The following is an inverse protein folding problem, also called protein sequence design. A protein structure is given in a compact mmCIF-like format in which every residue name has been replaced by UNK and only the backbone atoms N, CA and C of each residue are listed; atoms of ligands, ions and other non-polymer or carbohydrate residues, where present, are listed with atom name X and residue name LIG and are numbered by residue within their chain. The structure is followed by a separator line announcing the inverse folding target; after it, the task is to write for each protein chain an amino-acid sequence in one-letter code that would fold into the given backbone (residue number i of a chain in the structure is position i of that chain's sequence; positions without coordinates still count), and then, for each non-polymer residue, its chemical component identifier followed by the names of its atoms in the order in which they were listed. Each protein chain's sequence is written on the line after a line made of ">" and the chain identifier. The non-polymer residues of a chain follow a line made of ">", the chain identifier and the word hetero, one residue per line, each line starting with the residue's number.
data_IF_197455639285
#
_entry.id   IF_197455639285
#
_cell.length_a   1.000
_cell.length_b   1.000
_cell.length_c   1.000
_cell.angle_alpha   90.00
_cell.angle_beta   90.00
_cell.angle_gamma   90.00
#
_symmetry.space_group_name_H-M   'P 1'
#
loop_
_entity.id
_entity.type
_entity.pdbx_description
1 polymer ?
#
# COMPACT_ATOMS: atom_id res chain seq x y z
N UNK A 1 -3.10 4.91 -20.62
CA UNK A 1 -2.00 5.22 -19.65
C UNK A 1 -2.27 4.60 -18.12
N UNK A 2 -1.18 4.40 -17.59
CA UNK A 2 -0.97 3.26 -16.36
C UNK A 2 -0.60 4.69 -15.02
N UNK A 3 -0.80 5.81 -15.46
CA UNK A 3 -0.83 7.48 -14.82
C UNK A 3 -2.19 7.93 -14.13
N UNK A 4 -1.96 8.49 -12.94
CA UNK A 4 -3.07 8.92 -11.85
C UNK A 4 -3.37 10.40 -13.26
N UNK A 5 -4.49 10.92 -12.76
CA UNK A 5 -5.38 11.83 -13.78
C UNK A 5 -5.27 13.28 -13.14
N UNK A 6 -4.64 13.77 -13.32
CA UNK A 6 -3.65 15.32 -12.60
C UNK A 6 -5.27 16.19 -12.95
N UNK A 7 -5.37 17.00 -12.13
CA UNK A 7 -6.44 18.31 -12.32
C UNK A 7 -6.97 18.55 -13.33
N UNK A 8 -5.63 19.12 -13.27
CA UNK A 8 -5.09 19.66 -15.36
C UNK A 8 -5.66 18.81 -16.66
N UNK A 9 -5.22 17.67 -16.25
CA UNK A 9 -5.92 16.41 -17.54
C UNK A 9 -7.65 16.23 -17.25
N UNK A 10 -7.98 15.99 -16.21
CA UNK A 10 -9.82 16.23 -15.63
C UNK A 10 -9.95 17.64 -16.10
N UNK A 11 -9.62 18.64 -16.17
CA UNK A 11 -10.50 19.81 -16.06
C UNK A 11 -10.40 19.63 -18.08
N UNK A 12 -9.34 19.27 -18.96
CA UNK A 12 -9.46 18.85 -20.28
C UNK A 12 -10.24 18.05 -20.31
N UNK A 13 -10.47 16.51 -19.70
CA UNK A 13 -11.34 15.97 -20.07
C UNK A 13 -12.86 16.19 -19.93
N UNK A 14 -13.09 16.93 -18.91
CA UNK A 14 -14.34 17.08 -18.87
C UNK A 14 -15.04 18.61 -19.41
N UNK A 15 -14.40 19.10 -19.99
CA UNK A 15 -14.06 20.62 -20.66
C UNK A 15 -14.50 21.90 -19.49
N UNK A 16 -14.31 21.70 -17.79
CA UNK A 16 -14.76 22.48 -16.75
C UNK A 16 -13.72 23.51 -16.19
N UNK A 17 -13.62 24.26 -15.51
CA UNK A 17 -12.79 25.39 -14.86
C UNK A 17 -11.85 24.37 -14.47
N UNK A 18 -10.39 24.57 -13.86
CA UNK A 18 -9.64 23.97 -13.13
C UNK A 18 -10.35 23.66 -11.17
N UNK A 19 -10.45 24.63 -10.78
CA UNK A 19 -11.04 24.70 -9.36
C UNK A 19 -12.39 23.72 -9.42
N UNK A 20 -13.07 23.40 -10.26
CA UNK A 20 -14.38 22.60 -10.34
C UNK A 20 -13.46 21.14 -10.39
N UNK A 21 -12.40 20.56 -11.45
CA UNK A 21 -11.85 19.60 -11.81
C UNK A 21 -11.15 19.34 -10.66
N UNK A 22 -10.56 20.00 -9.61
CA UNK A 22 -9.63 19.85 -8.62
C UNK A 22 -10.86 19.55 -7.89
N UNK A 23 -11.77 20.37 -7.35
CA UNK A 23 -13.06 19.60 -6.38
C UNK A 23 -13.62 18.13 -6.78
N UNK A 24 -14.05 17.79 -8.25
CA UNK A 24 -14.41 16.53 -8.23
C UNK A 24 -13.26 16.14 -7.94
N UNK A 25 -12.14 15.77 -7.99
CA UNK A 25 -11.22 15.01 -7.89
C UNK A 25 -10.94 14.54 -6.34
N UNK A 26 -11.08 15.74 -5.82
CA UNK A 26 -11.02 15.48 -3.84
C UNK A 26 -12.51 14.93 -3.62
N UNK A 27 -13.73 14.99 -4.32
CA UNK A 27 -14.98 14.60 -4.00
C UNK A 27 -14.91 12.54 -4.68
N UNK A 28 -14.01 12.49 -5.40
CA UNK A 28 -14.03 10.76 -5.75
C UNK A 28 -12.97 10.43 -5.45
N UNK A 29 -12.62 10.98 -4.93
CA UNK A 29 -11.06 10.19 -3.67
C UNK A 29 -11.77 10.01 -2.40
N UNK A 30 -12.29 10.98 -2.05
CA UNK A 30 -13.25 10.69 -0.68
C UNK A 30 -13.92 9.72 -1.02
N UNK A 31 -15.25 9.70 -1.98
CA UNK A 31 -15.94 8.42 -2.29
C UNK A 31 -14.78 7.04 -2.03
N UNK A 32 -14.11 7.02 -2.63
CA UNK A 32 -13.18 5.79 -2.86
C UNK A 32 -12.59 5.59 -1.24
N UNK A 33 -12.34 6.63 -0.64
CA UNK A 33 -11.66 6.42 1.33
C UNK A 33 -12.88 6.08 2.21
N UNK A 34 -13.95 6.01 1.79
CA UNK A 34 -15.20 5.93 2.33
C UNK A 34 -15.36 4.62 2.14
N UNK A 35 -15.38 4.45 1.13
CA UNK A 35 -16.09 2.99 0.32
C UNK A 35 -15.11 1.66 0.95
N UNK A 36 -14.01 2.19 0.66
CA UNK A 36 -12.77 1.07 1.13
C UNK A 36 -12.17 1.46 2.51
N UNK A 37 -13.10 2.54 3.62
CA UNK A 37 -13.05 1.90 5.25
C UNK A 37 -12.68 1.25 6.29
N UNK A 38 -14.21 0.36 5.54
CA UNK A 38 -15.10 -0.90 5.89
C UNK A 38 -14.72 -2.13 5.72
N UNK A 39 -13.67 -2.16 4.58
CA UNK A 39 -12.97 -3.20 3.50
C UNK A 39 -12.09 -4.31 4.18
N UNK A 40 -12.22 -5.39 4.43
CA UNK A 40 -11.51 -5.89 5.27
C UNK A 40 -11.09 -7.03 4.07
N UNK A 41 -9.79 -7.75 4.25
CA UNK A 41 -8.97 -8.56 3.08
C UNK A 41 -8.92 -10.35 3.71
N UNK A 42 -9.28 -11.14 3.19
CA UNK A 42 -9.41 -12.69 3.42
C UNK A 42 -8.55 -13.67 2.50
N UNK A 43 -8.46 -14.72 2.98
CA UNK A 43 -8.28 -15.64 2.38
C UNK A 43 -6.02 -15.05 2.04
N UNK A 44 -5.75 -15.72 0.77
CA UNK A 44 -4.36 -14.65 0.73
C UNK A 44 -4.14 -13.06 0.98
N UNK A 45 -3.40 -13.04 1.93
CA UNK A 45 -2.70 -11.61 1.68
C UNK A 45 -1.47 -11.71 1.73
N UNK A 46 -0.74 -11.07 0.79
CA UNK A 46 0.67 -10.04 0.57
C UNK A 46 0.29 -9.03 1.21
N UNK A 47 1.60 -8.77 2.10
CA UNK A 47 1.42 -7.61 2.94
C UNK A 47 3.22 -7.35 3.41
N UNK A 48 3.28 -5.55 2.92
CA UNK A 48 4.79 -5.37 2.92
C UNK A 48 4.50 -3.84 3.50
N UNK A 49 6.16 -3.81 3.72
CA UNK A 49 6.20 -2.20 4.95
C UNK A 49 6.83 -1.31 3.96
N UNK A 50 6.17 -0.15 3.49
CA UNK A 50 6.62 0.88 2.53
C UNK A 50 6.86 2.31 3.37
N UNK A 51 7.96 3.18 2.56
CA UNK A 51 7.36 4.75 2.86
C UNK A 51 7.25 5.39 1.31
N UNK A 52 6.52 6.75 1.85
CA UNK A 52 6.37 7.43 0.78
C UNK A 52 6.93 8.47 1.39
N UNK A 53 7.43 9.40 0.37
CA UNK A 53 8.29 10.66 0.14
C UNK A 53 9.56 10.83 -0.50
N UNK A 54 9.56 12.14 -0.18
CA UNK A 54 10.42 12.92 -1.43
C UNK A 54 12.30 12.49 -0.94
N UNK A 55 13.24 12.97 -1.59
CA UNK A 55 14.53 12.77 -1.16
C UNK A 55 14.93 14.48 -0.61
N UNK A 56 15.20 14.44 0.34
CA UNK A 56 16.07 15.21 1.16
C UNK A 56 17.70 15.39 1.14
N UNK A 57 18.12 16.48 0.92
CA UNK A 57 19.81 16.58 0.82
C UNK A 57 19.87 17.05 2.19
N UNK A 58 21.07 15.87 3.04
CA UNK A 58 21.50 16.22 4.19
C UNK A 58 20.60 15.64 5.18
N UNK A 59 19.43 14.74 4.78
CA UNK A 59 18.79 13.79 6.10
C UNK A 59 19.47 12.40 5.86
N UNK A 60 19.30 11.84 7.25
CA UNK A 60 19.08 10.52 6.83
C UNK A 60 18.88 9.53 5.57
N UNK A 61 19.24 8.67 5.08
CA UNK A 61 18.54 7.45 3.80
C UNK A 61 17.80 6.52 4.80
N UNK A 62 17.11 6.13 3.68
CA UNK A 62 16.54 5.10 4.22
C UNK A 62 15.19 4.97 5.27
N UNK A 63 15.08 4.21 6.38
CA UNK A 63 14.50 4.25 7.66
C UNK A 63 14.51 4.95 8.19
N UNK A 64 13.31 5.97 8.74
CA UNK A 64 13.40 6.89 9.44
C UNK A 64 14.00 8.73 9.06
N UNK A 65 14.05 8.66 7.86
CA UNK A 65 14.19 9.64 7.17
C UNK A 65 12.72 10.81 7.22
N UNK A 66 13.28 12.05 7.98
CA UNK A 66 12.19 12.88 8.28
C UNK A 66 11.29 12.98 7.53
N UNK A 67 11.16 13.18 6.19
CA UNK A 67 10.51 13.33 5.18
C UNK A 67 9.67 11.84 4.20
N UNK A 68 9.42 10.70 5.40
CA UNK A 68 9.28 9.75 4.26
C UNK A 68 7.86 9.01 5.93
N UNK A 69 7.18 8.96 5.07
CA UNK A 69 5.87 8.68 5.60
C UNK A 69 5.61 7.11 5.88
N UNK A 70 5.37 6.34 6.56
CA UNK A 70 5.58 4.67 6.74
C UNK A 70 3.90 4.56 6.49
N UNK A 71 3.89 3.53 5.52
CA UNK A 71 2.94 2.95 5.87
C UNK A 71 2.88 1.22 5.13
N UNK A 72 2.03 0.70 5.33
CA UNK A 72 1.53 -0.67 4.84
C UNK A 72 0.89 -0.79 3.73
N UNK A 73 1.29 -1.96 3.14
CA UNK A 73 0.73 -2.46 1.69
C UNK A 73 0.15 -3.87 2.14
N UNK A 74 -1.00 -3.79 1.81
CA UNK A 74 -1.68 -5.61 1.73
C UNK A 74 -2.47 -5.68 0.40
N UNK A 75 -2.18 -6.96 -0.26
CA UNK A 75 -2.73 -7.26 -1.69
C UNK A 75 -3.67 -8.48 -1.33
N UNK A 76 -4.82 -8.89 -1.17
CA UNK A 76 -5.41 -10.13 -1.42
C UNK A 76 -4.92 -10.59 -2.68
N UNK A 77 -4.97 -11.11 -3.08
CA UNK A 77 -4.33 -12.48 -4.15
C UNK A 77 -5.54 -13.85 -4.61
N UNK A 78 -6.16 -13.89 -5.52
CA UNK A 78 -6.46 -15.31 -5.67
C UNK A 78 -5.39 -16.28 -5.38
N UNK A 79 -5.80 -17.80 -5.50
CA UNK A 79 -5.24 -18.50 -5.57
C UNK A 79 -4.36 -19.07 -6.78
N UNK A 80 -4.62 -18.33 -7.66
CA UNK A 80 -3.69 -18.13 -9.04
C UNK A 80 -2.99 -17.29 -8.36
N UNK A 81 -2.84 -16.19 -7.29
CA UNK A 81 -1.93 -15.14 -7.37
C UNK A 81 -1.75 -13.78 -8.01
N UNK A 82 -3.49 -13.97 -8.75
CA UNK A 82 -4.06 -12.63 -9.30
C UNK A 82 -4.19 -11.37 -7.95
N UNK A 83 -4.26 -10.31 -7.99
CA UNK A 83 -4.09 -9.54 -6.92
C UNK A 83 -5.85 -8.61 -7.20
N UNK A 84 -6.47 -9.16 -6.20
CA UNK A 84 -8.37 -9.09 -5.64
C UNK A 84 -8.28 -7.41 -5.70
N UNK A 85 -8.04 -7.20 -4.28
CA UNK A 85 -8.02 -5.84 -3.58
C UNK A 85 -6.84 -5.74 -2.74
N UNK A 86 -6.32 -4.10 -2.93
CA UNK A 86 -5.29 -3.02 -1.76
C UNK A 86 -5.64 -2.50 -0.95
N UNK A 87 -5.18 -3.05 0.18
CA UNK A 87 -5.23 -2.10 1.44
C UNK A 87 -3.58 -1.52 1.66
N UNK A 88 -4.22 -0.07 1.76
CA UNK A 88 -2.85 1.10 1.32
C UNK A 88 -3.13 1.67 3.07
N UNK A 89 -2.46 1.55 3.92
CA UNK A 89 -2.74 1.85 5.60
C UNK A 89 -1.66 3.07 5.85
N UNK A 90 -1.35 4.25 5.93
CA UNK A 90 -0.23 4.83 6.92
C UNK A 90 -0.18 4.68 8.24
N UNK A 91 0.67 4.08 8.74
CA UNK A 91 1.18 3.81 10.30
C UNK A 91 2.49 3.54 10.28
N UNK A 92 2.75 3.54 11.99
CA UNK A 92 4.34 3.29 12.08
C UNK A 92 4.21 1.70 12.25
N UNK A 93 5.75 0.92 11.81
CA UNK A 93 5.63 -0.40 11.96
C UNK A 93 6.34 -1.44 12.98
N UNK A 94 5.17 -1.40 14.23
CA UNK A 94 5.06 -1.30 15.43
C UNK A 94 4.31 -2.77 15.79
N UNK A 95 4.53 -3.34 16.60
CA UNK A 95 3.25 -4.41 16.70
C UNK A 95 2.34 -4.23 16.97
N UNK A 96 1.79 -3.36 18.12
CA UNK A 96 0.73 -2.71 18.12
C UNK A 96 -0.13 -1.94 16.83
N UNK A 97 0.59 -1.40 16.40
CA UNK A 97 -0.18 -0.94 15.20
C UNK A 97 -0.42 -1.89 14.01
N UNK A 98 0.46 -2.99 13.75
CA UNK A 98 0.21 -3.92 12.92
C UNK A 98 -1.44 -4.84 13.64
N UNK A 99 -1.09 -5.14 15.00
CA UNK A 99 -2.60 -5.49 15.71
C UNK A 99 -3.56 -4.91 15.16
N UNK A 100 -3.75 -3.65 15.35
CA UNK A 100 -4.49 -2.52 14.83
C UNK A 100 -5.23 -2.54 13.32
N UNK A 101 -3.98 -3.30 12.48
CA UNK A 101 -4.50 -3.30 11.30
C UNK A 101 -5.13 -4.64 11.09
N UNK A 102 -4.39 -5.42 11.44
CA UNK A 102 -4.86 -7.26 11.27
C UNK A 102 -6.68 -6.56 11.95
N UNK A 103 -7.00 -6.66 12.88
CA UNK A 103 -8.34 -5.91 13.50
C UNK A 103 -9.33 -5.41 12.74
N UNK A 104 -8.25 -4.54 11.97
CA UNK A 104 -9.67 -3.44 11.48
C UNK A 104 -9.76 -3.87 9.50
N UNK A 105 -8.59 -4.40 9.36
CA UNK A 105 -8.40 -4.66 7.94
C UNK A 105 -8.65 -5.78 7.30
N UNK A 106 -8.17 -6.82 7.86
CA UNK A 106 -8.41 -8.96 7.93
C UNK A 106 -9.15 -8.99 8.64
N UNK A 107 -9.84 -10.22 7.81
CA UNK A 107 -10.71 -11.06 7.83
C UNK A 107 -10.59 -12.79 8.36
N UNK A 108 -11.19 -13.05 9.17
CA UNK A 108 -11.04 -14.58 9.00
C UNK A 108 -12.07 -15.62 7.93
N UNK A 109 -11.38 -17.19 7.02
CA UNK A 109 -10.11 -17.05 7.42
C UNK A 109 -9.38 -16.20 6.46
N UNK A 110 -7.55 -15.91 6.68
CA UNK A 110 -7.04 -15.19 6.18
C UNK A 110 -5.29 -15.92 6.94
N UNK A 111 -4.60 -15.88 5.00
CA UNK A 111 -3.30 -16.31 5.35
C UNK A 111 -2.28 -14.90 5.14
N UNK A 112 -1.22 -14.19 6.16
CA UNK A 112 -0.76 -13.45 5.65
C UNK A 112 1.05 -13.62 5.46
N UNK A 113 1.27 -12.99 4.27
CA UNK A 113 2.35 -13.69 3.95
C UNK A 113 3.39 -12.02 3.82
N UNK A 114 4.26 -12.43 4.67
CA UNK A 114 4.88 -11.40 4.55
C UNK A 114 6.43 -11.27 4.90
N UNK A 115 7.41 -10.93 4.33
CA UNK A 115 9.15 -10.70 3.82
C UNK A 115 9.74 -10.92 5.69
N UNK A 116 9.06 -11.30 6.52
CA UNK A 116 9.86 -11.42 8.04
C UNK A 116 10.06 -10.10 9.13
N UNK A 117 9.38 -9.08 8.31
CA UNK A 117 10.07 -7.98 9.12
C UNK A 117 9.02 -8.48 10.70
N UNK A 118 9.83 -8.39 11.48
CA UNK A 118 9.06 -9.15 12.89
C UNK A 118 7.85 -7.99 13.61
N UNK A 119 7.46 -7.45 13.10
CA UNK A 119 6.49 -6.38 13.56
C UNK A 119 5.08 -7.26 12.85
N UNK A 120 5.25 -7.94 12.14
CA UNK A 120 4.08 -9.00 11.33
C UNK A 120 3.63 -9.99 12.23
N UNK A 121 4.78 -10.65 12.83
CA UNK A 121 4.44 -11.54 13.82
C UNK A 121 3.24 -10.97 15.35
N UNK A 122 2.71 -9.96 15.39
CA UNK A 122 1.74 -8.87 15.77
C UNK A 122 0.65 -10.34 15.50
N UNK A 123 0.56 -10.66 14.30
CA UNK A 123 -1.15 -11.49 13.94
C UNK A 123 -0.86 -12.99 14.54
N UNK A 124 -0.32 -13.49 15.41
CA UNK A 124 0.21 -14.68 16.23
C UNK A 124 -1.04 -14.24 17.55
N UNK A 125 -2.17 -15.53 17.17
CA UNK A 125 -3.32 -15.81 17.84
C UNK A 125 -4.55 -14.78 17.81
N UNK A 126 -4.27 -13.95 16.73
CA UNK A 126 -5.42 -13.75 16.24
C UNK A 126 -6.28 -14.36 15.43
N UNK A 127 -5.83 -15.78 15.26
CA UNK A 127 -7.09 -16.52 14.20
C UNK A 127 -6.42 -16.33 12.42
N UNK A 128 -5.84 -15.90 12.27
CA UNK A 128 -4.64 -15.05 11.26
C UNK A 128 -3.85 -16.30 11.10
N UNK A 129 -3.37 -16.77 9.55
CA UNK A 129 -2.08 -17.76 9.80
C UNK A 129 -1.37 -16.78 9.44
N UNK A 130 0.05 -16.91 10.12
CA UNK A 130 1.33 -15.70 9.50
C UNK A 130 2.07 -16.72 8.83
N UNK A 131 2.60 -16.44 7.53
CA UNK A 131 3.12 -17.86 6.64
C UNK A 131 4.55 -16.30 6.11
N UNK A 132 5.82 -16.06 6.73
CA UNK A 132 6.97 -15.33 6.76
C UNK A 132 7.91 -16.16 6.15
N UNK A 133 7.90 -15.52 4.69
CA UNK A 133 9.06 -15.73 4.22
C UNK A 133 10.40 -15.07 4.57
N UNK A 134 11.19 -15.79 4.65
CA UNK A 134 12.31 -15.05 5.45
C UNK A 134 13.81 -15.26 4.24
N UNK A 135 13.51 -14.08 3.28
CA UNK A 135 14.67 -13.61 2.15
C UNK A 135 15.41 -12.70 2.50
N UNK A 136 16.32 -13.13 2.83
CA UNK A 136 17.77 -12.60 2.41
C UNK A 136 17.76 -11.51 2.09
N UNK A 137 19.42 -10.25 2.37
CA UNK A 137 19.28 -9.25 1.60
C UNK A 137 19.18 -9.21 0.32
N UNK A 138 19.06 -8.19 -0.27
CA UNK A 138 19.40 -7.96 -2.07
C UNK A 138 18.04 -7.82 -2.66
N UNK A 139 18.47 -7.64 -4.27
CA UNK A 139 17.04 -7.57 -5.11
C UNK A 139 16.49 -8.86 -5.42
N UNK A 140 17.05 -9.84 -5.13
CA UNK A 140 16.81 -11.11 -5.22
C UNK A 140 15.55 -11.58 -4.32
N UNK A 141 15.46 -11.23 -3.11
CA UNK A 141 14.61 -11.09 -2.05
C UNK A 141 13.37 -10.62 -2.55
N UNK A 142 13.24 -8.97 -3.43
CA UNK A 142 12.52 -8.76 -3.67
C UNK A 142 11.94 -8.89 -5.00
N UNK A 143 11.93 -9.98 -5.51
CA UNK A 143 11.66 -10.82 -6.56
C UNK A 143 11.46 -12.14 -6.01
N UNK A 144 10.90 -12.14 -4.76
CA UNK A 144 10.17 -13.92 -4.30
C UNK A 144 8.78 -13.68 -4.75
N UNK A 145 8.59 -14.97 -5.95
CA UNK A 145 7.41 -15.06 -6.05
C UNK A 145 6.34 -14.61 -5.44
N UNK A 146 6.78 -15.21 -3.92
CA UNK A 146 5.07 -14.90 -3.01
C UNK A 146 4.70 -13.54 -2.84
N UNK A 147 5.80 -12.76 -3.14
CA UNK A 147 5.22 -10.98 -3.13
C UNK A 147 5.06 -10.13 -4.11
N UNK A 148 5.11 -11.02 -5.14
CA UNK A 148 4.70 -10.60 -6.41
C UNK A 148 3.54 -9.03 -6.73
N UNK A 149 2.54 -9.37 -6.24
CA UNK A 149 1.37 -8.86 -6.31
C UNK A 149 1.70 -7.13 -5.29
N UNK A 150 2.31 -7.37 -4.35
CA UNK A 150 2.43 -5.98 -3.40
C UNK A 150 3.27 -5.43 -3.77
N UNK A 151 4.72 -6.07 -4.56
CA UNK A 151 5.63 -5.02 -5.00
C UNK A 151 5.34 -4.54 -6.07
N UNK A 152 4.80 -5.23 -6.87
CA UNK A 152 3.76 -4.61 -8.56
C UNK A 152 2.70 -3.34 -7.96
N UNK A 153 2.21 -3.27 -7.12
CA UNK A 153 1.34 -2.56 -6.67
C UNK A 153 2.11 -1.52 -6.11
N UNK A 154 3.16 -1.55 -5.36
CA UNK A 154 4.06 -0.45 -4.80
C UNK A 154 4.72 0.50 -5.62
N UNK A 155 4.96 -0.78 -6.81
CA UNK A 155 6.07 0.06 -7.82
C UNK A 155 5.21 0.82 -8.80
N UNK A 156 3.67 0.39 -9.02
CA UNK A 156 2.67 1.45 -9.97
C UNK A 156 2.43 2.59 -8.95
N UNK A 157 2.34 2.12 -7.62
CA UNK A 157 1.69 3.56 -6.68
C UNK A 157 2.96 4.34 -7.00
N UNK A 158 4.32 3.97 -7.04
CA UNK A 158 5.50 5.15 -7.28
C UNK A 158 5.55 5.80 -8.63
N UNK A 159 5.69 4.85 -9.68
CA UNK A 159 5.61 5.64 -10.55
C UNK A 159 4.70 6.63 -11.30
N UNK A 160 3.41 6.03 -10.54
CA UNK A 160 1.82 6.97 -11.37
C UNK A 160 1.88 8.23 -10.10
N UNK A 161 2.59 8.40 -8.90
CA UNK A 161 2.73 9.03 -8.53
C UNK A 161 3.74 10.50 -9.04
N UNK A 162 5.11 9.81 -9.25
CA UNK A 162 6.10 10.12 -9.87
C UNK A 162 5.57 10.94 -11.26
N UNK A 163 4.72 10.44 -12.01
CA UNK A 163 4.88 10.53 -13.34
C UNK A 163 3.42 11.48 -13.67
N UNK A 164 2.72 11.79 -12.37
CA UNK A 164 1.16 12.45 -12.26
C UNK A 164 1.37 13.95 -11.33
N UNK A 165 2.06 14.01 -10.63
CA UNK A 165 2.56 15.22 -9.76
C UNK A 165 4.01 15.62 -9.73
N UNK A 166 4.28 16.53 -10.53
CA UNK A 166 5.14 17.13 -10.74
C UNK A 166 5.62 18.10 -9.71
N UNK A 167 6.21 18.15 -8.98
CA UNK A 167 6.53 19.04 -8.00
C UNK A 167 7.09 20.45 -8.52
#
# INVERSE_FOLDING_TARGET
>A
AKNNVSALELKRQLGVSYPTAWLVKHKLMEVMRVREEARQLTGRVEIDDAYLGGEVRGGKAGRGSPNKVPFVAAVQTSESGQPVYLCLSQRPFTKTSLLAFAERSLAAPATLVSDGLGCFTAVQGTGILHDPHLTGGGAASAKHPAFLAVNTALGNLKTSLAGTYHA
#
